data_IF_766935674321
#
_entry.id   IF_766935674321
#
_cell.length_a   1.000
_cell.length_b   1.000
_cell.length_c   1.000
_cell.angle_alpha   90.00
_cell.angle_beta   90.00
_cell.angle_gamma   90.00
#
_symmetry.space_group_name_H-M   'P 1'
#
loop_
_entity.id
_entity.type
_entity.pdbx_description
1 polymer ?
#
# COMPACT_ATOMS: atom_id res chain seq x y z
N UNK A 1 -62.13 -30.46 27.06
CA UNK A 1 -61.09 -29.81 27.45
C UNK A 1 -60.15 -30.92 27.06
N UNK A 2 -59.83 -31.67 26.02
CA UNK A 2 -58.56 -31.97 25.64
C UNK A 2 -58.19 -31.88 24.47
N UNK A 3 -58.75 -31.77 23.39
CA UNK A 3 -58.70 -31.45 21.70
C UNK A 3 -58.49 -29.27 21.87
N UNK A 4 -58.57 -28.92 22.45
CA UNK A 4 -58.28 -27.16 22.34
C UNK A 4 -56.80 -26.66 22.75
N UNK A 5 -56.17 -27.58 23.43
CA UNK A 5 -54.55 -27.53 23.60
C UNK A 5 -53.94 -28.05 22.28
N UNK A 6 -54.41 -28.64 21.31
CA UNK A 6 -53.48 -29.50 20.04
C UNK A 6 -53.69 -28.49 19.01
N UNK A 7 -54.69 -27.34 19.20
CA UNK A 7 -55.02 -26.53 18.16
C UNK A 7 -53.78 -25.33 18.27
N UNK A 8 -53.37 -24.94 19.59
CA UNK A 8 -52.39 -23.59 19.70
C UNK A 8 -51.24 -23.97 19.71
N UNK A 9 -50.49 -25.77 19.91
CA UNK A 9 -49.13 -25.79 19.40
C UNK A 9 -49.23 -26.33 17.74
N UNK A 10 -50.05 -26.37 16.99
CA UNK A 10 -50.10 -26.20 15.50
C UNK A 10 -49.64 -25.00 15.05
N UNK A 11 -50.21 -23.75 15.43
CA UNK A 11 -50.27 -22.71 15.02
C UNK A 11 -48.91 -22.15 15.44
N UNK A 12 -47.81 -22.60 16.57
CA UNK A 12 -46.52 -22.04 16.43
C UNK A 12 -45.90 -22.80 15.58
N UNK A 13 -46.06 -23.80 14.75
CA UNK A 13 -45.43 -24.15 14.27
C UNK A 13 -45.19 -23.72 12.24
N UNK A 14 -46.59 -22.91 12.09
CA UNK A 14 -46.73 -22.66 10.97
C UNK A 14 -46.35 -20.91 11.08
N UNK A 15 -45.77 -20.44 12.09
CA UNK A 15 -45.21 -19.03 12.28
C UNK A 15 -43.85 -18.70 11.75
N UNK A 16 -42.83 -19.88 11.54
CA UNK A 16 -41.46 -19.98 11.83
C UNK A 16 -41.12 -20.19 10.17
N UNK A 17 -41.93 -20.21 9.37
CA UNK A 17 -41.26 -20.39 7.45
C UNK A 17 -41.68 -19.42 6.61
N UNK A 18 -41.75 -17.87 7.05
CA UNK A 18 -41.85 -17.14 5.86
C UNK A 18 -40.75 -15.85 6.96
N UNK A 19 -39.38 -15.93 7.54
CA UNK A 19 -38.49 -14.83 7.02
C UNK A 19 -37.46 -15.92 7.07
N UNK A 20 -37.18 -16.81 6.37
CA UNK A 20 -35.54 -16.88 5.45
C UNK A 20 -35.37 -15.63 4.81
N UNK A 21 -34.92 -14.31 5.16
CA UNK A 21 -34.67 -13.44 4.30
C UNK A 21 -33.55 -14.31 3.48
N UNK A 22 -33.55 -14.63 2.52
CA UNK A 22 -32.85 -14.47 1.17
C UNK A 22 -31.99 -13.24 1.49
N UNK A 23 -30.82 -13.09 2.41
CA UNK A 23 -30.11 -12.22 2.03
C UNK A 23 -29.49 -12.70 0.23
N UNK A 24 -30.33 -12.42 -0.57
CA UNK A 24 -29.74 -12.20 -1.56
C UNK A 24 -28.56 -11.19 -1.49
N UNK A 25 -27.62 -11.75 -1.12
CA UNK A 25 -26.09 -11.76 -1.54
C UNK A 25 -26.36 -11.16 -3.16
N UNK A 26 -26.68 -9.85 -3.67
CA UNK A 26 -26.40 -8.92 -4.53
C UNK A 26 -25.08 -8.71 -4.23
N UNK A 27 -23.95 -9.65 -4.47
CA UNK A 27 -22.60 -9.12 -5.58
C UNK A 27 -23.14 -7.97 -5.87
N UNK A 28 -22.97 -6.70 -5.14
CA UNK A 28 -23.24 -5.91 -5.83
C UNK A 28 -22.20 -5.41 -7.21
N UNK A 29 -22.46 -5.39 -8.32
CA UNK A 29 -21.06 -5.42 -8.91
C UNK A 29 -20.43 -4.12 -8.73
N UNK A 30 -19.27 -4.01 -8.31
CA UNK A 30 -18.28 -2.81 -8.22
C UNK A 30 -18.36 -2.12 -9.39
N UNK A 31 -19.10 -0.93 -9.24
CA UNK A 31 -19.39 0.34 -10.70
C UNK A 31 -17.78 0.75 -11.33
N UNK A 32 -17.27 0.41 -12.02
CA UNK A 32 -15.80 0.80 -12.32
C UNK A 32 -16.06 2.25 -12.71
N UNK A 33 -14.87 3.11 -12.47
CA UNK A 33 -15.06 4.66 -12.62
C UNK A 33 -14.20 4.44 -14.59
N UNK A 34 -14.71 5.30 -15.03
CA UNK A 34 -14.72 5.80 -16.16
C UNK A 34 -13.82 6.83 -16.84
N UNK A 35 -12.80 5.75 -16.74
CA UNK A 35 -11.30 6.94 -16.65
C UNK A 35 -10.89 7.73 -17.87
N UNK A 36 -10.24 9.23 -17.98
CA UNK A 36 -10.13 9.92 -19.31
C UNK A 36 -8.84 9.94 -19.03
N UNK A 37 -8.11 9.81 -20.04
CA UNK A 37 -6.44 10.43 -19.89
C UNK A 37 -6.40 12.08 -20.21
N UNK A 38 -5.06 12.59 -19.07
CA UNK A 38 -5.53 14.43 -18.98
C UNK A 38 -4.24 14.31 -20.31
N UNK A 39 -5.15 15.09 -21.31
CA UNK A 39 -4.23 15.27 -22.44
C UNK A 39 -2.99 16.04 -22.18
N UNK A 40 -3.17 17.44 -21.16
CA UNK A 40 -2.33 18.48 -20.89
C UNK A 40 -1.09 18.03 -20.55
N UNK A 41 -0.68 16.82 -19.81
CA UNK A 41 0.26 15.91 -19.34
C UNK A 41 1.10 15.48 -20.89
N UNK A 42 2.11 16.09 -20.94
CA UNK A 42 3.32 15.48 -22.01
C UNK A 42 4.00 14.34 -21.24
N UNK A 43 3.48 13.09 -21.68
CA UNK A 43 4.11 11.74 -21.38
C UNK A 43 5.09 11.12 -21.62
N UNK A 44 5.17 12.00 -23.37
CA UNK A 44 6.68 11.79 -24.02
C UNK A 44 8.39 12.58 -23.44
N UNK A 45 7.67 13.65 -23.25
CA UNK A 45 8.38 14.67 -22.40
C UNK A 45 8.54 14.15 -21.52
N UNK A 46 7.79 13.77 -20.49
CA UNK A 46 8.60 13.04 -19.64
C UNK A 46 9.18 11.96 -19.30
N UNK A 47 8.88 11.49 -19.91
CA UNK A 47 9.75 10.32 -20.99
C UNK A 47 11.36 9.88 -21.92
N UNK A 48 11.25 11.22 -21.66
CA UNK A 48 12.27 12.01 -23.14
C UNK A 48 13.92 11.50 -22.13
N UNK A 49 13.94 10.81 -21.22
CA UNK A 49 15.31 10.54 -20.80
C UNK A 49 15.35 8.89 -20.39
N UNK A 50 14.26 8.01 -20.88
CA UNK A 50 14.40 6.54 -20.47
C UNK A 50 15.51 6.18 -21.46
N UNK A 51 16.52 5.20 -21.14
CA UNK A 51 16.94 4.77 -21.58
C UNK A 51 17.12 2.95 -21.79
N UNK A 52 16.67 2.18 -22.78
CA UNK A 52 17.02 0.93 -22.98
C UNK A 52 18.52 0.46 -22.13
N UNK A 53 17.91 -0.96 -21.81
CA UNK A 53 18.73 -1.51 -20.66
C UNK A 53 18.76 -1.21 -19.76
N UNK A 54 18.70 0.02 -19.01
CA UNK A 54 18.46 0.11 -17.61
C UNK A 54 17.49 -0.34 -17.06
N UNK A 55 17.15 -0.37 -15.60
CA UNK A 55 16.23 -0.95 -14.78
C UNK A 55 15.20 0.38 -14.94
N UNK A 56 14.34 0.20 -14.98
CA UNK A 56 13.32 0.98 -15.33
C UNK A 56 11.77 0.02 -14.49
N UNK A 57 10.72 0.87 -13.70
CA UNK A 57 9.94 0.78 -12.75
C UNK A 57 8.75 1.67 -13.88
N UNK A 58 7.47 1.40 -13.95
CA UNK A 58 6.28 1.61 -14.50
C UNK A 58 5.33 2.37 -13.52
N UNK A 59 5.39 3.58 -13.44
CA UNK A 59 4.27 4.09 -12.74
C UNK A 59 2.88 4.97 -13.63
N UNK A 60 1.85 4.81 -12.51
CA UNK A 60 0.31 5.37 -13.74
C UNK A 60 -0.36 6.59 -12.41
N UNK A 61 -1.03 6.95 -12.84
CA UNK A 61 -1.59 8.09 -12.05
C UNK A 61 -3.22 8.11 -12.22
N UNK A 62 -4.29 7.64 -11.34
CA UNK A 62 -5.05 7.89 -11.15
C UNK A 62 -5.54 9.34 -10.11
N UNK A 63 -6.41 10.32 -10.46
CA UNK A 63 -7.00 11.50 -10.18
C UNK A 63 -8.15 11.96 -10.30
N UNK A 64 -9.08 11.08 -9.14
CA UNK A 64 -10.51 11.97 -9.37
C UNK A 64 -10.62 13.78 -9.63
N UNK A 65 -11.58 13.38 -10.65
CA UNK A 65 -12.24 14.80 -10.78
C UNK A 65 -12.82 16.00 -9.72
N UNK A 66 -13.95 14.85 -8.90
CA UNK A 66 -14.87 15.34 -8.52
C UNK A 66 -15.22 14.97 -6.36
N UNK A 67 -13.79 15.42 -6.32
CA UNK A 67 -13.16 15.90 -4.59
C UNK A 67 -13.78 17.04 -4.17
N UNK A 68 -13.77 17.15 -3.19
CA UNK A 68 -14.82 17.70 -2.60
C UNK A 68 -13.96 18.99 -2.74
N UNK A 69 -14.38 20.61 -2.98
CA UNK A 69 -14.03 21.75 -3.66
C UNK A 69 -12.70 22.38 -2.34
N UNK A 70 -12.96 22.19 -1.28
CA UNK A 70 -12.35 22.35 0.07
C UNK A 70 -10.92 21.82 0.38
N UNK A 71 -11.54 20.52 -0.25
CA UNK A 71 -10.26 19.48 -0.38
C UNK A 71 -8.68 20.13 -1.15
N UNK A 72 -7.96 20.87 -0.62
CA UNK A 72 -6.77 21.32 -1.49
C UNK A 72 -5.40 20.27 -0.77
N UNK A 73 -5.17 19.28 -0.07
CA UNK A 73 -4.12 19.00 0.27
C UNK A 73 -3.60 18.06 -1.32
N UNK A 74 -3.85 17.64 -2.37
CA UNK A 74 -3.36 16.95 -3.46
C UNK A 74 -3.92 17.65 -4.51
N UNK A 75 -3.30 17.93 -5.21
CA UNK A 75 -3.40 18.72 -6.67
C UNK A 75 -2.85 17.75 -8.15
N UNK A 76 -3.62 17.92 -8.83
CA UNK A 76 -2.78 17.34 -10.10
C UNK A 76 -1.64 17.35 -10.25
N UNK A 77 -1.22 18.80 -10.24
CA UNK A 77 0.21 19.50 -10.59
C UNK A 77 0.63 19.18 -9.63
N UNK A 78 0.72 19.45 -8.04
CA UNK A 78 1.50 18.69 -6.96
C UNK A 78 1.84 17.80 -7.50
N UNK A 79 0.89 16.24 -7.91
CA UNK A 79 1.05 14.86 -8.13
C UNK A 79 2.46 14.77 -8.84
N UNK A 80 2.28 15.83 -10.07
CA UNK A 80 3.21 15.60 -11.22
C UNK A 80 4.64 16.04 -10.80
N UNK A 81 4.44 17.21 -10.16
CA UNK A 81 6.07 17.27 -9.37
C UNK A 81 6.68 16.48 -8.47
N UNK A 82 5.73 15.83 -7.47
CA UNK A 82 6.39 15.37 -6.27
C UNK A 82 6.99 13.89 -7.86
N UNK A 83 6.34 13.43 -8.44
CA UNK A 83 6.44 12.28 -9.40
C UNK A 83 7.83 12.81 -9.88
N UNK A 84 7.70 13.39 -10.56
CA UNK A 84 9.41 14.32 -11.12
C UNK A 84 10.39 14.67 -9.96
N UNK A 85 10.35 15.04 -8.45
CA UNK A 85 11.02 14.74 -7.58
C UNK A 85 11.51 13.34 -7.17
N UNK A 86 10.39 12.30 -7.14
CA UNK A 86 10.57 11.28 -7.02
C UNK A 86 11.81 10.41 -8.41
N UNK A 87 11.67 10.97 -9.50
CA UNK A 87 12.38 10.83 -11.15
C UNK A 87 14.31 11.34 -10.77
N UNK A 88 13.88 12.51 -9.86
CA UNK A 88 15.59 13.13 -9.86
C UNK A 88 16.24 12.15 -8.38
N UNK A 89 15.24 11.56 -7.06
CA UNK A 89 15.57 11.02 -6.24
C UNK A 89 15.89 9.48 -6.86
N UNK A 90 15.76 8.81 -7.72
CA UNK A 90 15.75 7.80 -8.06
C UNK A 90 16.91 7.51 -8.95
N UNK A 91 17.39 8.69 -9.47
CA UNK A 91 18.28 8.74 -10.60
C UNK A 91 19.57 8.59 -10.18
N UNK A 92 20.35 8.37 -9.08
CA UNK A 92 21.74 7.80 -8.10
C UNK A 92 21.57 6.45 -8.44
N UNK A 93 20.76 6.05 -8.15
CA UNK A 93 20.55 4.34 -8.20
C UNK A 93 20.69 3.43 -9.39
N UNK A 94 20.29 4.82 -10.36
CA UNK A 94 21.03 4.09 -11.95
C UNK A 94 18.83 3.63 -12.46
N UNK A 95 18.02 3.61 -11.41
CA UNK A 95 16.26 3.22 -11.83
C UNK A 95 16.03 4.26 -12.36
N UNK A 96 15.17 4.05 -13.60
CA UNK A 96 14.44 5.04 -14.09
C UNK A 96 12.84 4.91 -13.51
N UNK A 97 11.96 6.21 -13.84
CA UNK A 97 10.44 6.02 -14.03
C UNK A 97 10.15 6.31 -14.92
N UNK A 98 9.30 5.66 -15.40
CA UNK A 98 8.64 5.25 -16.82
C UNK A 98 7.32 5.83 -16.29
N UNK A 99 6.80 7.08 -16.34
CA UNK A 99 5.11 7.40 -16.48
C UNK A 99 4.28 6.79 -17.73
N UNK A 100 3.50 5.89 -17.48
CA UNK A 100 2.34 5.60 -18.18
C UNK A 100 1.30 6.42 -18.48
N UNK A 101 0.77 6.64 -17.99
CA UNK A 101 -0.21 7.58 -18.08
C UNK A 101 -0.71 8.47 -17.03
N UNK A 102 -1.53 9.51 -17.33
CA UNK A 102 -2.13 10.02 -16.10
C UNK A 102 -4.01 10.21 -16.44
N UNK A 103 -4.57 9.78 -15.98
CA UNK A 103 -6.32 9.33 -16.06
C UNK A 103 -7.04 10.13 -14.25
N UNK A 104 -7.99 10.82 -15.32
CA UNK A 104 -9.18 11.83 -14.65
C UNK A 104 -10.59 10.94 -15.04
N UNK A 105 -11.49 11.26 -13.62
CA UNK A 105 -12.67 10.53 -14.07
C UNK A 105 -13.31 10.80 -12.16
N UNK A 106 -14.72 10.43 -12.35
CA UNK A 106 -15.77 10.54 -11.53
C UNK A 106 -15.59 9.37 -10.57
N UNK A 107 -15.06 9.47 -9.17
CA UNK A 107 -15.03 8.40 -8.52
C UNK A 107 -16.42 8.82 -7.60
N UNK A 108 -16.40 7.30 -7.19
CA UNK A 108 -17.84 7.53 -5.99
C UNK A 108 -17.57 8.01 -4.74
N UNK A 109 -18.37 9.36 -4.05
CA UNK A 109 -17.59 9.82 -2.99
C UNK A 109 -17.76 8.77 -1.67
N UNK A 110 -18.28 7.60 -2.14
CA UNK A 110 -18.28 6.57 -0.68
C UNK A 110 -16.70 6.02 -0.78
N UNK A 111 -15.79 6.20 -1.56
CA UNK A 111 -14.48 5.66 -1.73
C UNK A 111 -13.44 6.78 -1.68
N UNK A 112 -13.55 8.25 -1.31
CA UNK A 112 -13.00 9.35 -1.24
C UNK A 112 -12.63 9.41 0.12
N UNK A 113 -12.67 8.36 0.57
CA UNK A 113 -11.75 7.76 2.02
C UNK A 113 -12.01 5.93 2.10
N UNK A 114 -11.04 5.79 2.70
CA UNK A 114 -11.09 4.17 2.88
C UNK A 114 -10.29 4.07 4.45
N UNK A 115 -10.49 2.80 4.99
CA UNK A 115 -9.60 2.30 5.64
C UNK A 115 -9.01 1.00 5.23
N UNK A 116 -7.55 1.29 5.68
CA UNK A 116 -6.65 0.74 4.43
C UNK A 116 -6.86 -0.58 5.46
N UNK A 117 -6.88 -1.70 6.38
CA UNK A 117 -6.94 -2.84 6.78
C UNK A 117 -8.05 -2.87 7.60
N UNK A 118 -8.64 -4.12 8.13
CA UNK A 118 -8.92 -4.33 9.18
C UNK A 118 -8.66 -4.47 10.02
N UNK A 119 -9.08 -4.13 11.40
CA UNK A 119 -7.95 -4.05 12.86
C UNK A 119 -7.62 -4.91 13.05
N UNK A 120 -6.23 -5.09 13.70
CA UNK A 120 -5.28 -5.97 13.76
C UNK A 120 -5.81 -6.81 15.25
N UNK A 121 -5.67 -7.81 14.92
CA UNK A 121 -5.78 -8.60 16.48
C UNK A 121 -4.40 -8.21 17.44
N UNK A 122 -4.54 -8.78 18.58
CA UNK A 122 -3.62 -8.42 19.65
C UNK A 122 -2.20 -9.18 19.05
N UNK A 123 -1.21 -8.92 19.06
CA UNK A 123 0.00 -10.07 18.63
C UNK A 123 -0.02 -10.90 19.90
N UNK A 124 0.23 -12.20 19.30
CA UNK A 124 0.65 -13.37 20.27
C UNK A 124 1.89 -14.05 21.15
N UNK A 125 2.38 -12.80 20.74
CA UNK A 125 3.85 -13.03 21.27
C UNK A 125 4.89 -11.84 21.42
N UNK A 126 5.58 -11.55 22.54
CA UNK A 126 6.59 -10.52 22.47
C UNK A 126 8.08 -10.79 22.12
N UNK A 127 8.07 -12.17 21.50
CA UNK A 127 9.52 -13.20 21.16
C UNK A 127 9.62 -12.85 19.61
N UNK A 128 8.82 -11.92 18.66
CA UNK A 128 8.42 -12.01 17.38
C UNK A 128 9.16 -10.58 16.79
N UNK A 129 10.08 -10.23 16.54
CA UNK A 129 9.77 -9.10 15.56
C UNK A 129 9.03 -8.60 14.67
N UNK A 130 8.59 -7.56 14.30
CA UNK A 130 7.44 -7.09 13.79
C UNK A 130 6.91 -7.59 12.33
N UNK A 131 8.01 -7.66 11.80
CA UNK A 131 7.87 -8.33 10.75
C UNK A 131 7.65 -10.01 10.51
N UNK A 132 8.12 -10.66 11.47
CA UNK A 132 7.73 -12.22 11.62
C UNK A 132 6.45 -12.43 12.28
N UNK A 133 6.22 -11.03 13.14
CA UNK A 133 4.16 -11.28 13.51
C UNK A 133 3.01 -10.84 12.47
N UNK A 134 3.66 -9.86 11.59
CA UNK A 134 3.21 -9.27 10.01
C UNK A 134 3.32 -10.93 9.26
N UNK A 135 4.28 -11.47 9.24
CA UNK A 135 4.04 -12.66 8.15
C UNK A 135 2.96 -13.80 8.83
N UNK A 136 3.44 -14.20 10.05
CA UNK A 136 2.09 -14.63 10.72
C UNK A 136 0.28 -14.37 10.67
N UNK A 137 0.39 -12.83 10.92
CA UNK A 137 -0.54 -12.46 10.92
C UNK A 137 -0.74 -11.10 10.15
N UNK A 138 -0.78 -11.22 8.96
CA UNK A 138 -0.95 -10.30 8.24
C UNK A 138 -2.02 -9.17 7.65
N UNK A 139 -1.43 -7.79 7.39
CA UNK A 139 -2.62 -6.97 7.33
C UNK A 139 -3.42 -7.60 6.64
N UNK A 140 -5.00 -7.19 6.37
CA UNK A 140 -6.22 -7.50 5.32
C UNK A 140 -6.93 -6.51 4.83
N UNK A 141 -7.10 -6.21 4.08
CA UNK A 141 -7.92 -5.05 3.06
C UNK A 141 -9.18 -5.39 3.66
N UNK A 142 -9.85 -3.95 4.24
CA UNK A 142 -10.87 -3.67 4.40
C UNK A 142 -12.11 -4.19 2.60
N UNK A 143 -13.44 -4.90 3.49
CA UNK A 143 -13.83 -4.96 1.87
C UNK A 143 -14.69 -4.16 1.09
N UNK A 144 -14.68 -2.54 2.06
CA UNK A 144 -14.56 -1.07 0.96
C UNK A 144 -13.56 -1.12 0.15
N UNK A 145 -12.10 -0.90 1.26
CA UNK A 145 -11.05 -1.41 0.60
C UNK A 145 -10.64 -1.90 -0.90
N UNK A 146 -11.14 -3.37 -1.01
CA UNK A 146 -11.16 -3.84 -1.99
C UNK A 146 -12.40 -3.42 -2.86
N UNK A 147 -13.05 -3.41 -2.81
CA UNK A 147 -14.16 -2.51 -3.59
C UNK A 147 -13.99 -1.31 -4.06
N UNK A 148 -13.33 -0.44 -2.93
CA UNK A 148 -12.93 1.04 -3.58
C UNK A 148 -11.80 0.63 -5.01
N UNK A 149 -10.97 0.13 -4.60
CA UNK A 149 -9.86 -0.76 -5.60
C UNK A 149 -10.37 -1.45 -6.60
N UNK A 150 -10.70 -2.04 -6.50
CA UNK A 150 -12.08 -2.61 -7.76
C UNK A 150 -12.42 -1.88 -8.76
N UNK A 151 -12.89 -0.57 -7.93
CA UNK A 151 -13.52 0.30 -8.85
C UNK A 151 -12.80 1.47 -9.88
N UNK A 152 -11.81 1.50 -8.56
CA UNK A 152 -10.23 2.08 -9.28
C UNK A 152 -9.53 1.82 -10.73
N UNK A 153 -8.95 0.43 -10.07
CA UNK A 153 -8.25 -0.37 -10.76
C UNK A 153 -8.54 -0.69 -12.22
N UNK A 154 -8.44 -0.62 -13.15
CA UNK A 154 -8.81 -1.12 -14.69
C UNK A 154 -7.83 -2.21 -15.33
N UNK A 155 -8.43 -3.63 -15.55
CA UNK A 155 -7.93 -4.93 -15.85
C UNK A 155 -6.53 -4.57 -16.53
N UNK A 156 -5.60 -4.98 -15.84
CA UNK A 156 -4.31 -5.51 -16.92
C UNK A 156 -3.49 -6.37 -16.39
N UNK A 157 -2.59 -6.76 -17.59
CA UNK A 157 -1.92 -8.12 -17.13
C UNK A 157 -0.85 -7.73 -16.42
N UNK A 158 -0.30 -6.86 -16.19
CA UNK A 158 1.11 -5.96 -15.23
C UNK A 158 0.50 -5.22 -14.07
N UNK A 159 -1.12 -5.50 -13.56
CA UNK A 159 -1.41 -4.81 -12.33
C UNK A 159 -0.54 -5.32 -11.19
N UNK A 160 0.16 -6.53 -11.03
CA UNK A 160 0.95 -6.19 -10.27
C UNK A 160 2.38 -5.76 -10.44
N UNK A 161 2.68 -5.18 -11.33
CA UNK A 161 4.07 -4.99 -11.83
C UNK A 161 4.21 -3.25 -11.87
N UNK A 162 2.94 -2.93 -11.91
CA UNK A 162 3.02 -1.21 -12.33
C UNK A 162 2.13 -0.81 -10.89
N UNK A 163 3.10 0.38 -10.82
CA UNK A 163 2.74 1.60 -9.32
C UNK A 163 1.41 2.28 -9.99
N UNK A 164 0.59 2.57 -9.12
CA UNK A 164 -0.09 2.91 -9.12
C UNK A 164 -0.37 4.04 -8.01
N UNK A 165 -0.18 5.59 -8.64
CA UNK A 165 -0.67 6.51 -7.62
C UNK A 165 -2.11 6.35 -7.70
N UNK A 166 -2.86 6.90 -6.36
CA UNK A 166 -4.03 7.24 -6.57
C UNK A 166 -3.94 8.26 -5.79
N UNK A 167 -5.01 9.25 -6.42
CA UNK A 167 -5.07 10.41 -5.24
C UNK A 167 -6.49 9.93 -4.57
N UNK A 168 -6.74 10.24 -3.38
CA UNK A 168 -7.92 10.12 -2.39
C UNK A 168 -7.97 11.60 -1.10
N UNK A 169 -8.70 11.18 -0.98
CA UNK A 169 -9.26 12.35 0.29
C UNK A 169 -8.38 11.87 1.74
N UNK A 170 -8.70 10.86 2.27
CA UNK A 170 -7.99 10.56 3.26
C UNK A 170 -8.07 8.96 3.31
N UNK A 171 -6.73 8.36 4.20
CA UNK A 171 -6.83 6.88 4.14
C UNK A 171 -6.47 6.92 5.71
N UNK A 172 -7.04 6.04 6.71
CA UNK A 172 -6.90 5.51 7.96
C UNK A 172 -6.59 4.26 8.08
N UNK A 173 -5.08 4.05 8.81
CA UNK A 173 -4.28 2.69 9.13
C UNK A 173 -4.17 3.13 10.69
N UNK A 174 -5.64 1.52 11.25
CA UNK A 174 -5.46 1.14 12.38
C UNK A 174 -4.12 0.49 12.40
N UNK A 175 -3.46 0.78 13.62
CA UNK A 175 -2.72 -0.27 14.43
C UNK A 175 -2.90 -0.70 15.87
N UNK A 176 -1.98 -1.78 16.54
CA UNK A 176 -1.92 -1.79 17.88
C UNK A 176 -0.42 -1.41 18.33
N UNK A 177 -0.18 -0.76 19.54
CA UNK A 177 0.76 0.17 19.98
C UNK A 177 0.76 -0.53 21.42
N UNK A 178 1.85 -0.88 21.91
CA UNK A 178 1.04 -1.04 23.52
C UNK A 178 1.26 0.27 24.51
N UNK A 179 0.32 0.47 25.25
CA UNK A 179 0.00 2.06 25.51
C UNK A 179 1.01 1.97 27.24
N UNK A 180 0.67 0.58 27.75
CA UNK A 180 1.58 0.97 29.16
C UNK A 180 1.80 -0.35 29.61
N UNK A 181 3.05 -1.04 29.71
CA UNK A 181 3.12 -2.40 30.72
C UNK A 181 2.60 -3.43 29.57
N UNK A 182 1.49 -4.04 29.96
CA UNK A 182 0.57 -5.56 29.21
C UNK A 182 -0.09 -5.32 28.06
N UNK A 183 -0.79 -3.87 28.32
CA UNK A 183 -1.93 -3.20 27.67
C UNK A 183 -1.52 -3.00 26.26
N UNK A 184 -2.36 -3.20 25.29
CA UNK A 184 -2.16 -2.87 24.08
C UNK A 184 -3.92 -1.90 23.44
N UNK A 185 -2.93 -0.85 22.76
CA UNK A 185 -4.07 -0.05 22.34
C UNK A 185 -4.24 0.35 21.12
N UNK A 186 -5.39 0.08 20.37
CA UNK A 186 -5.51 0.80 19.24
C UNK A 186 -5.34 1.55 18.89
N UNK A 187 -4.34 2.76 17.88
CA UNK A 187 -4.25 3.78 17.50
C UNK A 187 -4.86 3.74 15.68
N UNK A 188 -5.24 4.81 15.56
CA UNK A 188 -5.35 4.74 14.01
C UNK A 188 -5.10 6.46 13.45
N UNK A 189 -4.32 6.49 12.94
CA UNK A 189 -3.63 7.18 11.70
C UNK A 189 -4.19 7.60 10.32
N UNK A 190 -4.10 8.94 10.24
CA UNK A 190 -4.26 9.37 8.99
C UNK A 190 -3.36 10.18 8.18
N UNK A 191 -3.04 9.33 7.05
CA UNK A 191 -1.93 9.08 5.66
C UNK A 191 -1.86 10.21 5.28
N UNK A 192 -0.32 10.82 4.77
CA UNK A 192 -0.33 11.46 3.55
C UNK A 192 -0.01 10.92 2.31
N UNK A 193 0.46 9.28 2.44
CA UNK A 193 0.52 8.41 1.47
C UNK A 193 0.55 7.39 1.94
N UNK A 194 0.15 5.95 1.39
CA UNK A 194 0.00 4.61 2.19
C UNK A 194 0.28 3.56 0.96
N UNK A 195 1.24 2.50 1.04
CA UNK A 195 1.61 2.18 0.04
C UNK A 195 0.76 0.63 -0.31
N UNK A 196 0.42 -0.07 0.82
CA UNK A 196 -0.06 -1.41 1.09
C UNK A 196 1.25 -1.79 0.75
N UNK A 197 2.13 -2.18 1.53
CA UNK A 197 3.60 -2.80 1.35
C UNK A 197 3.13 -4.52 1.63
N UNK A 198 3.93 -5.10 0.58
CA UNK A 198 4.53 -6.42 0.59
C UNK A 198 4.68 -7.07 2.01
N UNK A 199 5.36 -6.34 2.45
CA UNK A 199 5.89 -6.61 4.14
C UNK A 199 5.11 -6.75 5.13
N UNK A 200 3.91 -6.33 5.12
CA UNK A 200 2.96 -6.15 5.73
C UNK A 200 1.45 -6.97 5.48
N UNK A 201 1.18 -7.18 4.13
CA UNK A 201 0.12 -7.90 3.76
C UNK A 201 0.17 -9.30 3.38
N UNK A 202 1.66 -9.62 2.96
CA UNK A 202 2.37 -10.78 2.62
C UNK A 202 1.22 -11.21 1.70
N UNK A 203 0.75 -12.38 1.36
CA UNK A 203 0.00 -13.19 0.42
C UNK A 203 -1.68 -12.74 0.85
N UNK A 204 -2.28 -11.50 1.29
CA UNK A 204 -3.37 -11.35 1.75
C UNK A 204 -3.60 -10.25 0.87
N UNK A 205 -2.69 -9.61 -0.25
CA UNK A 205 -3.05 -7.95 -0.85
C UNK A 205 -3.18 -9.30 -2.61
N UNK A 206 -4.46 -9.14 -2.69
CA UNK A 206 -4.49 -9.72 -4.81
C UNK A 206 -3.79 -8.79 -5.33
N UNK A 207 -3.23 -10.11 -6.36
CA UNK A 207 -1.88 -9.48 -7.09
C UNK A 207 -1.75 -8.35 -7.92
N UNK A 208 -3.39 -8.10 -8.46
CA UNK A 208 -3.55 -6.97 -9.09
C UNK A 208 -3.64 -5.48 -8.09
N UNK A 209 -3.95 -5.80 -6.67
CA UNK A 209 -3.32 -4.71 -6.28
C UNK A 209 -2.40 -4.15 -5.71
N UNK A 210 -1.02 -5.07 -6.04
CA UNK A 210 0.32 -4.75 -5.65
C UNK A 210 0.86 -3.44 -5.69
N UNK A 211 0.33 -3.09 -6.83
CA UNK A 211 1.14 -1.86 -7.04
C UNK A 211 0.87 -0.35 -6.55
N UNK A 212 -0.13 -0.33 -5.70
CA UNK A 212 -1.13 0.55 -5.48
C UNK A 212 -0.42 1.36 -4.10
N UNK A 213 -0.51 2.45 -4.30
CA UNK A 213 -0.01 3.84 -3.58
C UNK A 213 -1.35 4.83 -3.44
N UNK A 214 -1.70 4.76 -2.16
CA UNK A 214 -2.76 6.39 -2.24
C UNK A 214 -1.76 7.27 -1.99
N UNK A 215 -2.25 8.71 -2.29
CA UNK A 215 -1.88 9.60 -2.06
C UNK A 215 -2.79 11.04 -1.51
N UNK A 216 -2.61 11.48 -0.12
CA UNK A 216 -3.72 11.82 0.70
C UNK A 216 -3.05 13.36 0.99
N UNK A 217 -1.48 13.50 0.93
CA UNK A 217 -1.40 14.85 1.42
C UNK A 217 -0.09 15.22 0.63
N UNK A 218 -0.01 16.28 -0.27
CA UNK A 218 1.06 16.64 -1.06
C UNK A 218 1.30 18.11 -0.67
N UNK A 219 0.32 18.70 0.03
CA UNK A 219 0.53 20.42 0.78
C UNK A 219 1.61 20.64 1.59
N UNK A 220 2.35 20.03 2.32
CA UNK A 220 3.22 20.26 2.77
C UNK A 220 4.34 20.43 2.27
N UNK A 221 5.09 21.29 2.45
CA UNK A 221 6.41 22.10 1.69
C UNK A 221 7.97 21.11 1.88
N UNK A 222 7.99 20.87 3.28
CA UNK A 222 8.86 20.24 3.93
C UNK A 222 9.07 18.85 3.71
N UNK A 223 7.92 17.85 3.22
CA UNK A 223 7.58 16.79 2.77
C UNK A 223 7.79 16.33 1.12
N UNK A 224 7.22 17.30 0.64
CA UNK A 224 6.23 17.47 -0.71
C UNK A 224 7.24 16.50 -2.11
N UNK A 225 8.37 16.75 -2.14
CA UNK A 225 9.08 16.02 -2.77
C UNK A 225 9.64 14.88 -2.72
N UNK A 226 9.69 14.13 -1.50
CA UNK A 226 10.16 12.97 -0.63
C UNK A 226 8.67 11.86 -0.72
N UNK A 227 7.22 12.44 -0.58
CA UNK A 227 6.43 11.55 -0.30
C UNK A 227 6.30 10.71 -1.07
N UNK A 228 6.02 11.11 -2.42
CA UNK A 228 5.66 9.83 -3.67
C UNK A 228 7.16 9.24 -3.60
N UNK A 229 8.07 9.52 -3.67
CA UNK A 229 9.16 8.66 -3.71
C UNK A 229 9.69 7.40 -2.37
N UNK A 230 9.06 8.13 -1.20
CA UNK A 230 8.97 6.98 -0.26
C UNK A 230 8.30 6.14 -0.37
N UNK A 231 6.99 6.26 -0.45
CA UNK A 231 5.73 5.73 -1.45
C UNK A 231 6.35 4.44 -1.85
N UNK A 232 6.87 5.00 -3.00
CA UNK A 232 7.45 4.11 -4.00
C UNK A 232 8.48 2.98 -3.26
N UNK A 233 9.53 3.70 -2.33
CA UNK A 233 10.57 3.06 -1.65
C UNK A 233 10.17 1.96 -0.96
N UNK A 234 8.80 2.19 -0.30
CA UNK A 234 7.95 0.79 0.62
C UNK A 234 7.83 -0.07 -0.30
N UNK A 235 7.22 -0.09 -1.40
CA UNK A 235 6.47 -0.29 -2.18
C UNK A 235 7.52 -1.71 -2.90
N UNK A 236 8.82 -1.15 -3.74
CA UNK A 236 9.59 -1.37 -4.42
C UNK A 236 11.06 -2.09 -3.99
N UNK A 237 11.34 -1.42 -2.74
CA UNK A 237 12.01 -1.96 -1.56
C UNK A 237 11.53 -3.01 -0.74
N UNK A 238 10.46 -2.53 -0.67
CA UNK A 238 9.92 -3.51 0.47
C UNK A 238 10.32 -3.86 1.69
N UNK A 239 10.55 -2.53 2.18
CA UNK A 239 10.98 -1.81 3.49
C UNK A 239 10.54 -0.88 4.59
N UNK A 240 10.24 -1.11 5.69
CA UNK A 240 9.88 -0.03 6.45
C UNK A 240 10.54 0.77 6.88
N UNK A 241 10.05 1.81 7.50
CA UNK A 241 11.32 2.94 8.30
C UNK A 241 12.36 2.42 9.16
N UNK A 242 13.49 2.13 7.94
CA UNK A 242 15.20 1.36 8.29
C UNK A 242 15.68 2.04 7.31
N UNK A 243 17.05 2.64 8.36
CA UNK A 243 18.10 3.25 7.72
C UNK A 243 19.72 3.29 8.07
N UNK A 244 20.38 2.87 8.18
CA UNK A 244 21.87 2.83 8.58
C UNK A 244 21.74 1.54 9.46
N UNK A 245 22.08 2.54 11.11
CA UNK A 245 21.99 1.49 12.09
C UNK A 245 20.31 1.17 12.46
N UNK A 246 19.88 1.52 12.08
CA UNK A 246 18.18 1.94 12.46
C UNK A 246 17.30 0.88 12.35
N UNK A 247 16.75 -0.09 13.29
CA UNK A 247 15.78 -1.37 12.50
C UNK A 247 14.68 -0.58 12.72
N UNK A 248 13.86 -1.57 11.07
CA UNK A 248 12.60 -0.93 10.70
C UNK A 248 11.42 -0.92 11.55
N UNK A 249 10.89 0.31 11.60
CA UNK A 249 9.59 0.56 12.14
C UNK A 249 8.59 1.51 11.91
N UNK A 250 7.50 1.85 12.40
CA UNK A 250 6.23 2.06 12.10
C UNK A 250 6.44 3.76 12.06
N UNK A 251 6.83 4.91 13.19
CA UNK A 251 7.13 6.05 13.06
C UNK A 251 8.99 6.50 13.42
N UNK A 252 9.80 6.03 12.45
CA UNK A 252 11.21 6.43 13.09
C UNK A 252 11.15 7.59 12.20
N UNK A 253 12.33 8.68 12.65
CA UNK A 253 12.24 9.79 12.51
C UNK A 253 13.84 10.34 12.37
N UNK A 254 14.71 10.60 11.51
CA UNK A 254 16.10 10.84 11.39
C UNK A 254 16.49 11.66 10.05
N UNK A 255 17.38 12.65 9.99
CA UNK A 255 18.14 13.77 8.80
C UNK A 255 18.48 13.01 7.54
N UNK A 256 18.18 11.80 7.46
CA UNK A 256 19.04 10.74 6.21
C UNK A 256 18.43 9.94 6.43
N UNK A 257 17.88 9.78 4.87
CA UNK A 257 17.68 7.74 4.01
C UNK A 257 16.41 8.40 3.31
N UNK A 258 16.31 7.94 2.49
CA UNK A 258 15.04 7.83 2.04
C UNK A 258 13.71 7.34 2.47
N UNK A 259 13.51 6.11 3.49
CA UNK A 259 13.08 5.59 3.95
C UNK A 259 12.57 5.76 5.64
N UNK A 260 13.38 6.77 6.21
CA UNK A 260 12.96 7.78 7.58
C UNK A 260 12.45 8.85 7.04
N UNK A 261 11.53 9.24 8.79
CA UNK A 261 10.94 10.42 8.26
C UNK A 261 11.76 11.52 8.71
N UNK A 262 12.33 12.83 8.06
CA UNK A 262 13.12 13.95 7.78
C UNK A 262 13.47 13.94 6.57
N UNK A 263 14.33 14.76 6.07
CA UNK A 263 14.60 15.50 4.90
C UNK A 263 16.04 14.81 3.95
N UNK A 264 16.31 13.63 4.19
CA UNK A 264 17.13 12.62 3.47
C UNK A 264 16.20 12.19 2.39
N UNK A 265 16.89 11.66 1.06
CA UNK A 265 16.85 11.44 -0.27
C UNK A 265 17.32 10.00 -0.71
N UNK A 266 18.36 10.17 -0.13
CA UNK A 266 19.50 8.79 -0.51
C UNK A 266 18.85 7.46 -0.54
N UNK A 267 19.38 6.73 -1.07
CA UNK A 267 19.24 5.22 -1.48
C UNK A 267 20.29 4.62 -1.83
N UNK A 268 21.37 4.42 -0.42
CA UNK A 268 22.82 4.14 -0.43
C UNK A 268 22.67 2.27 -0.65
N UNK A 269 23.55 2.04 -1.33
CA UNK A 269 24.12 0.93 -1.51
C UNK A 269 24.77 -0.21 -0.01
N UNK A 270 25.21 -0.98 -0.47
CA UNK A 270 25.31 -2.11 0.56
C UNK A 270 24.94 -2.23 2.03
N UNK A 271 25.99 -2.49 3.13
CA UNK A 271 25.31 -2.50 4.48
C UNK A 271 25.40 -1.03 5.00
N UNK A 272 25.91 -0.39 4.56
CA UNK A 272 26.08 1.46 4.93
C UNK A 272 24.39 1.78 4.32
N UNK A 273 23.75 1.78 3.37
CA UNK A 273 22.28 2.15 3.09
C UNK A 273 21.38 0.45 3.35
N UNK A 274 21.77 -0.54 4.34
CA UNK A 274 20.82 -1.56 4.55
C UNK A 274 20.12 -2.11 2.95
N UNK A 275 21.20 -2.33 2.48
CA UNK A 275 20.48 -3.16 1.42
C UNK A 275 19.67 -2.74 0.35
N UNK A 276 19.39 -1.11 0.48
CA UNK A 276 18.04 -0.56 -0.19
C UNK A 276 18.26 -0.51 -1.72
N UNK A 277 19.14 -0.22 -2.32
CA UNK A 277 19.78 -0.34 -3.41
C UNK A 277 19.48 -1.54 -4.22
N UNK A 278 19.87 -2.60 -3.66
CA UNK A 278 19.89 -3.95 -4.03
C UNK A 278 19.01 -4.31 -4.38
N UNK A 279 18.25 -4.42 -2.90
CA UNK A 279 16.31 -4.44 -2.60
C UNK A 279 15.99 -4.14 -3.66
N UNK A 280 15.81 -2.92 -4.03
CA UNK A 280 15.48 -1.93 -5.36
C UNK A 280 16.02 -2.83 -6.55
N UNK A 281 16.92 -3.21 -6.83
CA UNK A 281 17.57 -3.39 -8.18
C UNK A 281 17.08 -5.38 -8.34
N UNK A 282 16.21 -6.06 -6.99
CA UNK A 282 15.80 -6.93 -7.17
C UNK A 282 14.35 -6.80 -7.14
N UNK A 283 13.97 -6.08 -7.22
CA UNK A 283 12.22 -6.08 -6.84
C UNK A 283 11.34 -6.12 -8.19
N UNK A 284 10.65 -6.89 -7.98
CA UNK A 284 9.58 -7.71 -9.15
C UNK A 284 9.50 -6.40 -10.35
N UNK A 285 8.71 -5.18 -9.25
CA UNK A 285 8.39 -4.33 -10.22
C UNK A 285 9.17 -3.42 -11.06
N UNK A 286 10.49 -3.71 -11.12
CA UNK A 286 12.10 -3.07 -12.37
C UNK A 286 12.00 -4.37 -13.62
N UNK A 287 11.81 -3.87 -14.42
CA UNK A 287 12.28 -4.79 -15.75
C UNK A 287 13.94 -3.88 -16.30
N UNK A 288 13.82 -4.03 -17.03
CA UNK A 288 14.67 -4.17 -18.33
C UNK A 288 14.17 -4.03 -19.71
N UNK A 289 14.42 -2.94 -20.67
CA UNK A 289 13.80 -3.27 -22.02
C UNK A 289 15.05 -3.84 -22.73
N UNK A 290 14.90 -5.25 -23.60
CA UNK A 290 15.74 -5.82 -24.31
C UNK A 290 15.06 -6.07 -25.23
N UNK A 291 15.13 -5.61 -26.56
CA UNK A 291 15.04 -5.52 -28.38
C UNK A 291 13.41 -5.64 -28.01
N UNK A 292 13.01 -4.01 -27.72
CA UNK A 292 12.06 -3.50 -27.38
C UNK A 292 10.83 -4.07 -26.34
N UNK A 293 11.12 -5.38 -25.98
CA UNK A 293 10.29 -6.15 -24.62
C UNK A 293 11.01 -6.44 -23.19
N UNK A 294 9.99 -5.77 -22.37
CA UNK A 294 10.19 -6.14 -21.21
C UNK A 294 10.51 -7.22 -20.39
N UNK A 295 11.79 -7.32 -20.05
CA UNK A 295 12.65 -8.49 -19.39
C UNK A 295 11.95 -7.92 -17.46
N UNK A 296 10.84 -8.57 -17.31
CA UNK A 296 11.07 -8.43 -15.62
C UNK A 296 11.83 -9.28 -14.84
N UNK A 297 12.48 -8.54 -13.52
CA UNK A 297 12.85 -9.19 -12.65
C UNK A 297 11.86 -10.49 -11.68
N UNK A 298 12.14 -11.34 -11.00
CA UNK A 298 11.68 -12.59 -10.66
C UNK A 298 10.40 -12.24 -9.79
N UNK A 299 9.65 -12.40 -9.69
CA UNK A 299 8.51 -12.56 -8.67
C UNK A 299 8.69 -13.26 -7.32
N UNK A 300 7.71 -12.46 -6.16
CA UNK A 300 8.37 -12.56 -5.10
C UNK A 300 7.90 -14.47 -4.80
N UNK A 301 8.55 -14.97 -3.76
CA UNK A 301 8.77 -16.37 -3.60
C UNK A 301 7.54 -16.85 -2.64
N UNK A 302 7.48 -15.92 -1.82
CA UNK A 302 6.07 -15.85 -0.27
C UNK A 302 5.70 -15.06 -0.69
N UNK A 303 5.09 -14.30 -1.32
CA UNK A 303 4.03 -13.30 -1.05
C UNK A 303 4.76 -11.73 -1.16
N UNK A 304 6.53 -11.72 -0.74
CA UNK A 304 6.99 -10.42 -0.54
C UNK A 304 6.55 -10.01 0.52
N UNK A 305 6.86 -10.93 1.75
CA UNK A 305 7.10 -10.26 3.15
C UNK A 305 8.51 -9.99 3.15
N UNK A 306 9.13 -9.12 4.39
CA UNK A 306 10.28 -8.60 4.75
C UNK A 306 11.54 -9.49 4.48
N UNK A 307 11.27 -10.88 4.64
CA UNK A 307 12.46 -12.48 4.56
C UNK A 307 12.00 -12.37 3.65
N UNK A 308 11.49 -12.29 2.46
CA UNK A 308 11.10 -13.14 1.41
C UNK A 308 12.47 -13.61 0.34
N UNK A 309 12.44 -14.89 -0.18
CA UNK A 309 13.61 -15.28 -0.14
C UNK A 309 14.11 -14.95 -1.36
N UNK A 310 13.66 -13.72 -2.07
CA UNK A 310 13.82 -13.29 -3.19
C UNK A 310 15.62 -12.17 -2.97
N UNK A 311 15.04 -11.49 -1.86
CA UNK A 311 15.96 -10.69 -1.16
C UNK A 311 17.13 -11.61 -0.45
N UNK A 312 17.32 -12.97 -0.01
CA UNK A 312 18.19 -14.26 0.51
C UNK A 312 19.47 -13.31 1.49
N UNK A 313 20.60 -12.46 1.52
CA UNK A 313 21.43 -12.09 3.08
C UNK A 313 21.13 -10.27 2.76
N UNK A 314 20.35 -10.14 1.81
CA UNK A 314 20.06 -8.27 1.92
C UNK A 314 18.91 -8.34 2.82
N UNK A 315 18.45 -8.35 4.31
CA UNK A 315 17.74 -7.96 5.14
C UNK A 315 18.06 -8.22 6.57
N UNK A 316 17.53 -7.77 6.94
CA UNK A 316 18.27 -7.26 8.44
C UNK A 316 17.46 -8.30 9.41
N UNK A 317 17.86 -8.77 9.99
CA UNK A 317 17.59 -9.94 11.30
C UNK A 317 18.01 -8.73 12.48
N UNK A 318 16.95 -8.84 13.64
CA UNK A 318 16.70 -8.19 14.88
C UNK A 318 15.38 -8.43 16.02
N UNK A 319 15.94 -8.89 17.20
CA UNK A 319 15.00 -8.82 17.98
C UNK A 319 13.76 -8.21 18.16
N UNK A 320 12.57 -9.01 18.55
CA UNK A 320 11.26 -7.85 19.43
C UNK A 320 11.71 -7.15 20.28
N UNK A 321 11.26 -6.11 20.57
CA UNK A 321 11.46 -5.43 21.64
C UNK A 321 10.80 -6.49 23.02
N UNK A 322 11.11 -7.43 23.76
CA UNK A 322 10.12 -7.62 24.65
C UNK A 322 10.12 -6.63 25.79
N UNK A 323 8.93 -6.04 26.04
CA UNK A 323 7.89 -4.82 26.91
C UNK A 323 7.58 -5.22 28.19
N UNK A 324 8.36 -6.77 28.41
CA UNK A 324 7.84 -6.80 29.50
C UNK A 324 9.39 -7.57 30.61
N UNK A 325 9.52 -6.87 31.96
CA UNK A 325 10.77 -7.05 32.62
C UNK A 325 10.70 -8.02 32.65
N UNK A 326 11.68 -8.85 32.85
CA UNK A 326 12.22 -10.64 33.17
C UNK A 326 11.88 -10.47 34.41
N UNK A 327 11.88 -9.67 35.55
CA UNK A 327 11.66 -9.99 36.73
C UNK A 327 10.02 -9.77 37.27
N UNK A 328 8.83 -9.42 36.60
CA UNK A 328 8.02 -9.97 36.67
C UNK A 328 6.91 -10.90 37.03
#
# INVERSE_FOLDING_TARGET
MKYIVYLLVFLSFLSCNNLTETREQFTKQTQKVSWKAVDTIDIAGFNSDIEPGKPTLDVAVYYPSNFDPAFKKVTLARMMESIQAAKAIYKPTGVQINLLWVKTGELNPDYFSIQANEVPGIPETEYANTYVNMRRHPAELTERTKQAFTSIIEPDKQNSKTIYLIALQDVFYPFLEVSEGRNWTMKTVRTGGMSFPGYSYCSTLPDNFRGIITITNLARPDRYRKTVAHEIGHKVMNVGHEFKTTNPGFEVFAEGGLMLYGKGEEIPSGKEGRWHLERLHLSPFIYRLQDGRKVWNPEYKEGGHYYDPIYGNKVIHFEGKSEIDENW
#
